data_IF_084910883133
#
_entry.id   IF_084910883133
#
_cell.length_a   1.000
_cell.length_b   1.000
_cell.length_c   1.000
_cell.angle_alpha   90.00
_cell.angle_beta   90.00
_cell.angle_gamma   90.00
#
_symmetry.space_group_name_H-M   'P 1'
#
loop_
_entity.id
_entity.type
_entity.pdbx_description
1 polymer ?
#
# COMPACT_ATOMS: atom_id res chain seq x y z
N UNK A 1 -21.11 16.21 15.71
CA UNK A 1 -20.18 15.60 15.11
C UNK A 1 -19.75 16.81 14.00
N UNK A 2 -18.38 17.59 14.48
CA UNK A 2 -17.93 18.26 13.68
C UNK A 2 -16.50 17.63 12.56
N UNK A 3 -16.69 17.94 11.58
CA UNK A 3 -15.88 16.96 10.82
C UNK A 3 -14.44 17.92 9.83
N UNK A 4 -12.90 17.50 9.93
CA UNK A 4 -12.38 18.56 9.16
C UNK A 4 -11.74 17.55 7.96
N UNK A 5 -12.09 17.90 6.83
CA UNK A 5 -11.40 17.06 5.57
C UNK A 5 -10.04 17.84 5.40
N UNK A 6 -8.97 16.79 5.76
CA UNK A 6 -7.42 17.37 5.22
C UNK A 6 -7.14 15.91 3.80
N UNK A 7 -6.66 16.51 3.00
CA UNK A 7 -6.01 16.22 1.66
C UNK A 7 -4.31 15.59 2.22
N UNK A 8 -4.07 14.54 2.37
CA UNK A 8 -2.72 13.58 2.64
C UNK A 8 -2.14 13.20 1.66
N UNK A 9 -2.37 13.17 0.43
CA UNK A 9 -1.77 12.72 -0.47
C UNK A 9 -2.53 12.82 -1.83
N UNK A 10 -1.92 13.14 -3.61
CA UNK A 10 -1.93 12.89 -4.60
C UNK A 10 -1.59 11.60 -4.93
N UNK A 11 -2.68 10.81 -5.88
CA UNK A 11 -1.72 9.35 -5.65
C UNK A 11 -2.96 9.30 -7.20
N UNK A 12 -2.15 8.75 -8.43
CA UNK A 12 -2.65 8.41 -9.66
C UNK A 12 -3.71 7.29 -9.64
N UNK A 13 -5.13 7.55 -9.26
CA UNK A 13 -5.79 5.89 -9.57
C UNK A 13 -5.66 5.00 -8.26
N UNK A 14 -5.40 6.61 -6.76
CA UNK A 14 -5.30 5.20 -5.24
C UNK A 14 -6.51 4.64 -5.21
N UNK A 15 -6.29 3.27 -4.99
CA UNK A 15 -7.27 2.59 -4.80
C UNK A 15 -7.32 1.33 -3.92
N UNK A 16 -6.50 0.57 -3.70
CA UNK A 16 -6.34 -0.22 -2.60
C UNK A 16 -5.78 0.27 -1.15
N UNK A 17 -6.47 0.30 0.18
CA UNK A 17 -5.96 1.05 1.53
C UNK A 17 -6.19 -0.13 2.52
N UNK A 18 -5.45 -0.79 3.29
CA UNK A 18 -5.13 -1.69 4.14
C UNK A 18 -4.75 -1.47 5.63
N UNK A 19 -5.29 -1.50 6.28
CA UNK A 19 -4.20 -1.29 8.26
C UNK A 19 -2.97 -1.76 8.06
N UNK A 20 -1.94 -1.53 8.88
CA UNK A 20 -0.55 -2.13 8.94
C UNK A 20 -0.24 -1.95 10.51
N UNK A 21 -0.26 -2.85 10.81
CA UNK A 21 0.03 -2.78 12.56
C UNK A 21 1.69 -3.19 12.86
N UNK A 22 2.20 -2.34 12.44
CA UNK A 22 3.72 -2.34 12.48
C UNK A 22 4.47 -2.34 13.89
N UNK A 23 5.34 -3.19 13.73
CA UNK A 23 6.27 -3.14 15.00
C UNK A 23 6.47 -1.92 15.72
N UNK A 24 6.72 -0.98 14.59
CA UNK A 24 6.96 0.43 15.13
C UNK A 24 5.70 1.18 15.41
N UNK A 25 4.78 0.97 14.40
CA UNK A 25 3.10 2.27 14.88
C UNK A 25 2.33 1.27 13.81
N UNK A 26 1.21 1.53 14.37
CA UNK A 26 -0.41 2.04 13.63
C UNK A 26 0.00 2.56 12.27
N UNK A 27 0.13 2.30 11.36
CA UNK A 27 -0.56 2.84 10.36
C UNK A 27 -1.86 2.54 9.08
N UNK A 28 -1.31 3.26 8.00
CA UNK A 28 -1.66 2.16 6.64
C UNK A 28 -1.19 2.33 5.30
N UNK A 29 -1.22 1.58 4.73
CA UNK A 29 -0.75 1.43 2.85
C UNK A 29 -2.16 1.81 2.44
N UNK A 30 -1.00 2.53 1.09
CA UNK A 30 -2.22 2.99 0.18
C UNK A 30 -1.46 2.82 -1.40
N UNK A 31 -2.24 1.87 -2.06
CA UNK A 31 -1.50 1.57 -3.43
C UNK A 31 -2.47 2.02 -4.71
N UNK A 32 -1.49 2.21 -5.46
CA UNK A 32 -2.13 2.31 -7.18
C UNK A 32 -2.62 1.75 -7.51
N UNK A 33 -3.88 1.87 -8.50
CA UNK A 33 -4.40 0.32 -9.27
C UNK A 33 -3.57 0.89 -10.73
N UNK A 34 -3.11 2.01 -11.16
CA UNK A 34 -2.00 2.10 -12.38
C UNK A 34 -1.24 2.16 -11.80
N UNK A 35 0.10 2.38 -12.94
CA UNK A 35 1.47 2.48 -12.70
C UNK A 35 1.18 3.98 -11.43
N UNK A 36 2.21 3.49 -10.36
CA UNK A 36 2.57 4.43 -9.04
C UNK A 36 2.74 3.48 -7.83
N UNK A 37 2.79 4.32 -7.05
CA UNK A 37 3.50 3.52 -5.75
C UNK A 37 2.82 3.19 -4.74
N UNK A 38 3.40 2.73 -4.11
CA UNK A 38 2.70 1.78 -2.86
C UNK A 38 3.66 3.21 -1.37
N UNK A 39 2.58 3.43 -0.80
CA UNK A 39 3.25 4.32 0.08
C UNK A 39 2.58 4.31 1.35
N UNK A 40 2.79 4.45 3.06
CA UNK A 40 2.42 3.94 3.89
C UNK A 40 2.60 5.25 4.54
N UNK A 41 1.29 5.91 5.34
CA UNK A 41 1.05 6.75 6.43
C UNK A 41 0.80 6.37 7.55
N UNK A 42 1.38 7.15 8.45
CA UNK A 42 0.80 7.44 10.00
C UNK A 42 -0.87 7.32 9.85
N UNK A 43 -1.28 6.69 10.84
CA UNK A 43 -3.04 7.26 11.57
C UNK A 43 -3.26 8.97 11.53
N UNK A 44 -2.37 9.61 11.67
CA UNK A 44 -2.69 10.90 11.68
C UNK A 44 -2.76 11.62 10.01
N UNK A 45 -2.37 10.68 9.18
CA UNK A 45 -2.00 10.99 7.45
C UNK A 45 -0.53 11.62 6.90
N UNK A 46 -0.15 12.14 8.20
CA UNK A 46 2.00 11.63 7.59
C UNK A 46 2.32 10.93 6.85
N UNK A 47 3.11 11.31 5.98
CA UNK A 47 3.92 10.42 4.16
C UNK A 47 4.40 9.49 5.97
N UNK A 48 4.49 8.26 5.49
CA UNK A 48 6.11 7.98 5.93
C UNK A 48 6.91 6.96 5.01
N UNK A 49 7.03 5.86 4.76
CA UNK A 49 8.07 5.26 3.39
C UNK A 49 7.16 4.92 2.50
N UNK A 50 7.71 5.47 0.90
CA UNK A 50 7.29 4.54 -0.52
C UNK A 50 7.83 3.26 -0.35
N UNK A 51 6.93 2.33 0.02
CA UNK A 51 7.20 0.72 -0.09
C UNK A 51 7.99 0.57 -0.95
N UNK A 52 7.66 1.08 -2.76
CA UNK A 52 7.80 0.60 -3.70
C UNK A 52 7.41 2.11 -4.41
N UNK A 53 7.57 2.42 -5.54
CA UNK A 53 7.42 3.22 -6.58
C UNK A 53 6.49 2.80 -7.50
N UNK A 54 7.07 1.90 -8.02
CA UNK A 54 6.31 0.97 -8.94
C UNK A 54 6.54 -0.71 -8.72
N UNK A 55 5.80 -1.73 -9.88
CA UNK A 55 4.53 -1.13 -10.52
C UNK A 55 3.67 -0.99 -9.73
N UNK A 56 2.68 -0.18 -10.17
CA UNK A 56 1.33 -0.19 -9.99
C UNK A 56 -0.02 -1.43 -9.90
N UNK A 57 -1.11 -1.61 -10.25
CA UNK A 57 -1.81 -3.24 -9.99
C UNK A 57 -2.47 -3.45 -8.79
N UNK A 58 -2.42 -2.49 -8.03
CA UNK A 58 -2.71 -2.62 -6.35
C UNK A 58 -4.04 -2.91 -6.36
N UNK A 59 -4.90 -4.04 -6.50
CA UNK A 59 -5.99 -4.13 -5.65
C UNK A 59 -6.27 -4.93 -4.55
N UNK A 60 -5.64 -5.23 -3.76
CA UNK A 60 -5.64 -5.84 -2.62
C UNK A 60 -4.25 -5.56 -2.12
N UNK A 61 -4.34 -5.67 -0.26
CA UNK A 61 -3.35 -5.61 0.22
C UNK A 61 -3.40 -6.28 1.89
N UNK A 62 -2.73 -7.37 2.12
CA UNK A 62 -3.10 -8.15 3.73
C UNK A 62 -2.13 -8.20 4.36
N UNK A 63 -2.13 -8.24 5.84
CA UNK A 63 -1.10 -8.11 6.68
C UNK A 63 -0.79 -9.38 6.58
N UNK A 64 0.16 -10.15 6.76
CA UNK A 64 0.77 -11.24 7.27
C UNK A 64 -0.14 -11.60 8.51
N UNK A 65 -0.50 -12.49 8.73
CA UNK A 65 -1.33 -12.82 10.18
C UNK A 65 -0.27 -13.33 11.44
N UNK A 66 -0.01 -12.22 12.20
CA UNK A 66 0.56 -12.52 13.43
C UNK A 66 2.38 -11.47 13.26
N UNK A 67 2.31 -10.82 12.23
CA UNK A 67 3.89 -10.16 11.63
C UNK A 67 3.32 -8.59 11.37
N UNK A 68 4.09 -8.13 12.18
CA UNK A 68 4.42 -6.79 12.29
C UNK A 68 5.59 -6.20 11.14
N UNK A 69 6.06 -6.76 10.03
CA UNK A 69 7.10 -6.76 9.43
C UNK A 69 6.61 -6.80 7.70
N UNK A 70 5.55 -7.91 7.81
CA UNK A 70 5.26 -8.45 6.62
C UNK A 70 3.75 -7.73 6.44
N UNK A 71 4.09 -7.81 4.65
CA UNK A 71 2.10 -8.40 4.30
C UNK A 71 2.57 -8.32 3.08
N UNK A 72 1.18 -8.97 2.47
CA UNK A 72 0.67 -9.27 0.56
C UNK A 72 0.00 -8.09 0.20
N UNK A 73 0.26 -8.31 -1.54
CA UNK A 73 -0.03 -6.89 -2.46
C UNK A 73 0.04 -7.82 -3.55
N UNK A 74 -1.60 -7.64 -4.39
CA UNK A 74 -1.17 -8.01 -5.51
C UNK A 74 -0.66 -6.43 -6.46
N UNK A 75 0.36 -7.03 -7.35
CA UNK A 75 1.19 -5.65 -8.17
C UNK A 75 0.51 -6.30 -9.65
N UNK A 76 0.80 -5.66 -10.83
CA UNK A 76 0.62 -5.49 -12.19
C UNK A 76 -0.64 -6.14 -12.49
N UNK A 77 -1.63 -6.03 -11.89
CA UNK A 77 -2.79 -6.58 -12.10
C UNK A 77 -3.78 -5.39 -13.04
N UNK A 78 -3.56 -5.02 -14.04
CA UNK A 78 -4.32 -4.11 -15.03
C UNK A 78 -5.47 -4.64 -15.66
N UNK A 79 -6.75 -4.22 -14.89
CA UNK A 79 -8.13 -4.44 -15.32
C UNK A 79 -8.40 -3.25 -16.21
N UNK A 80 -9.20 -3.25 -16.92
CA UNK A 80 -9.50 -4.33 -17.77
C UNK A 80 -8.51 -5.14 -18.88
N UNK A 81 -7.38 -4.30 -19.12
CA UNK A 81 -6.41 -4.48 -20.28
C UNK A 81 -5.08 -5.10 -19.03
N UNK A 82 -4.51 -6.18 -19.64
CA UNK A 82 -3.23 -6.88 -19.48
C UNK A 82 -3.08 -7.44 -18.13
N UNK A 83 -4.95 -7.51 -17.43
CA UNK A 83 -4.91 -8.07 -16.16
C UNK A 83 -4.14 -9.61 -15.70
N UNK A 84 -3.27 -9.91 -16.49
CA UNK A 84 -2.67 -11.22 -16.10
C UNK A 84 -1.51 -11.70 -16.50
N UNK A 85 -0.81 -10.98 -17.51
CA UNK A 85 0.08 -11.25 -17.94
C UNK A 85 1.42 -11.23 -17.11
N UNK A 86 1.18 -10.39 -16.25
CA UNK A 86 2.45 -9.89 -14.90
C UNK A 86 1.90 -9.76 -13.69
N UNK A 87 0.94 -9.78 -13.99
CA UNK A 87 -0.19 -10.06 -12.26
C UNK A 87 0.74 -10.90 -11.31
N UNK A 88 0.35 -10.83 -10.08
CA UNK A 88 1.16 -11.57 -9.06
C UNK A 88 0.92 -11.25 -7.63
N UNK A 89 1.33 -12.16 -7.12
CA UNK A 89 1.11 -11.95 -5.38
C UNK A 89 2.39 -11.70 -4.92
N UNK A 90 2.64 -10.20 -4.54
CA UNK A 90 4.18 -10.42 -3.92
C UNK A 90 3.96 -10.32 -2.34
N UNK A 91 5.05 -10.46 -1.97
CA UNK A 91 4.87 -10.33 -0.34
C UNK A 91 6.20 -9.08 0.16
N UNK A 92 5.89 -8.49 0.59
CA UNK A 92 6.67 -6.85 1.29
C UNK A 92 7.12 -7.56 2.23
N UNK A 93 8.36 -7.63 3.06
CA UNK A 93 8.84 -7.55 4.29
C UNK A 93 9.63 -6.28 4.25
N UNK A 94 9.72 -5.84 5.38
CA UNK A 94 10.50 -4.37 6.13
C UNK A 94 12.02 -5.13 6.18
N UNK A 95 12.83 -4.55 5.78
CA UNK A 95 14.37 -5.04 6.58
C UNK A 95 14.42 -3.88 7.29
N UNK A 96 15.13 -4.66 8.58
CA UNK A 96 15.57 -4.29 9.73
C UNK A 96 16.93 -3.75 8.96
N UNK A 97 16.93 -2.52 9.36
CA UNK A 97 18.80 -1.76 9.28
C UNK A 97 19.31 -2.73 10.68
N UNK A 98 20.16 -3.36 9.49
CA UNK A 98 21.26 -3.75 10.96
C UNK A 98 22.31 -2.55 11.80
#
# INVERSE_FOLDING_TARGET
MEYDKKVIAEMKKCYAITMFHGDDCDSFLIGTEKEGPCIRFALDGSPMETVWDGPGGVMTMVQSPGRGDQFLSTQEFYSPNCGGEHARIVTCTRQHSG
#
